data_IF_869729365486
#
_entry.id   IF_869729365486
#
_cell.length_a   1.000
_cell.length_b   1.000
_cell.length_c   1.000
_cell.angle_alpha   90.00
_cell.angle_beta   90.00
_cell.angle_gamma   90.00
#
_symmetry.space_group_name_H-M   'P 1'
#
loop_
_entity.id
_entity.type
_entity.pdbx_description
1 polymer ?
#
# COMPACT_ATOMS: atom_id res chain seq x y z
N UNK A 1 17.45 13.73 -26.97
CA UNK A 1 17.85 13.65 -25.66
C UNK A 1 16.78 13.92 -24.24
N UNK A 2 16.35 12.42 -24.21
CA UNK A 2 15.21 12.47 -23.23
C UNK A 2 15.79 12.90 -21.62
N UNK A 3 14.97 13.48 -21.05
CA UNK A 3 15.36 14.37 -20.01
C UNK A 3 15.01 13.00 -18.77
N UNK A 4 15.49 12.83 -17.54
CA UNK A 4 15.66 12.15 -16.79
C UNK A 4 14.13 11.91 -16.36
N UNK A 5 13.48 13.41 -16.31
CA UNK A 5 11.81 13.50 -16.09
C UNK A 5 11.04 13.09 -16.71
N UNK A 6 10.94 13.25 -18.37
CA UNK A 6 10.57 12.73 -19.62
C UNK A 6 10.85 10.96 -19.07
N UNK A 7 11.98 10.46 -18.86
CA UNK A 7 11.93 9.12 -18.30
C UNK A 7 10.99 8.57 -17.14
N UNK A 8 10.92 9.09 -16.35
CA UNK A 8 10.41 9.33 -15.04
C UNK A 8 9.02 9.09 -15.20
N UNK A 9 8.08 9.94 -15.83
CA UNK A 9 6.74 9.86 -16.27
C UNK A 9 6.34 9.13 -17.29
N UNK A 10 7.47 8.66 -18.31
CA UNK A 10 6.69 7.77 -19.28
C UNK A 10 6.91 6.10 -18.61
N UNK A 11 7.93 5.75 -17.43
CA UNK A 11 7.44 4.75 -16.57
C UNK A 11 6.30 5.12 -15.70
N UNK A 12 6.30 5.74 -15.52
CA UNK A 12 5.20 5.66 -14.11
C UNK A 12 3.87 5.59 -14.82
N UNK A 13 3.51 6.28 -16.52
CA UNK A 13 2.47 6.19 -17.14
C UNK A 13 2.54 4.79 -17.40
N UNK A 14 3.39 4.32 -18.11
CA UNK A 14 3.83 2.72 -18.42
C UNK A 14 3.12 1.76 -17.90
N UNK A 15 3.65 2.20 -16.42
CA UNK A 15 2.96 0.77 -15.22
C UNK A 15 1.70 1.25 -14.73
N UNK A 16 1.27 2.36 -14.69
CA UNK A 16 -0.43 2.77 -14.44
C UNK A 16 -1.32 2.25 -15.15
N UNK A 17 -0.72 1.98 -16.52
CA UNK A 17 -1.55 1.78 -17.85
C UNK A 17 -0.73 0.23 -17.46
N UNK A 18 -0.06 -0.55 -17.21
CA UNK A 18 -0.68 -2.12 -17.17
C UNK A 18 -1.29 -2.36 -15.81
N UNK A 19 -1.77 -1.77 -15.41
CA UNK A 19 -2.64 -2.38 -13.79
C UNK A 19 -1.67 -2.10 -12.52
N UNK A 20 -1.73 -1.30 -12.30
CA UNK A 20 -0.37 -1.06 -10.86
C UNK A 20 -1.31 -1.54 -9.44
N UNK A 21 -0.24 -2.88 -9.50
CA UNK A 21 -1.01 -3.66 -8.20
C UNK A 21 -0.08 -3.24 -6.73
N UNK A 22 1.11 -3.10 -7.09
CA UNK A 22 1.86 -2.73 -6.11
C UNK A 22 3.18 -1.88 -7.10
N UNK A 23 4.01 -1.25 -6.03
CA UNK A 23 5.12 -0.77 -6.20
C UNK A 23 6.25 -0.62 -4.94
N UNK A 24 7.14 -0.60 -4.85
CA UNK A 24 8.41 -0.50 -3.87
C UNK A 24 9.40 0.51 -4.67
N UNK A 25 9.44 1.55 -3.78
CA UNK A 25 10.72 2.89 -4.37
C UNK A 25 11.49 2.60 -3.35
N UNK A 26 13.02 2.20 -3.40
CA UNK A 26 13.75 2.34 -2.34
C UNK A 26 15.25 2.73 -2.37
N UNK A 27 16.25 2.38 -1.36
CA UNK A 27 17.42 3.16 -2.05
C UNK A 27 17.49 4.36 -1.83
N UNK A 28 17.36 5.35 -1.01
CA UNK A 28 17.42 7.00 -0.83
C UNK A 28 18.43 7.48 -1.35
N UNK A 29 19.17 8.84 -1.72
CA UNK A 29 19.99 8.70 -2.04
C UNK A 29 20.62 9.85 -1.16
N UNK A 30 19.54 10.28 -0.49
CA UNK A 30 19.45 11.89 0.52
C UNK A 30 18.88 11.23 1.90
N UNK A 31 19.01 11.97 2.96
CA UNK A 31 18.43 11.49 4.29
C UNK A 31 17.23 11.96 4.41
N UNK A 32 16.56 13.45 3.57
CA UNK A 32 15.43 14.20 3.62
C UNK A 32 14.34 13.77 3.04
N UNK A 33 14.64 12.38 2.42
CA UNK A 33 13.31 11.96 1.96
C UNK A 33 13.00 10.56 2.57
N UNK A 34 11.69 10.19 1.71
CA UNK A 34 11.48 8.69 2.74
C UNK A 34 12.44 7.43 2.52
N UNK A 35 12.69 6.79 3.73
CA UNK A 35 13.79 5.36 3.55
C UNK A 35 13.15 4.40 2.30
N UNK A 36 12.04 4.72 2.20
CA UNK A 36 10.79 3.63 1.49
C UNK A 36 9.75 4.20 1.18
N UNK A 37 9.67 4.13 -0.50
CA UNK A 37 7.95 4.96 -0.78
C UNK A 37 7.19 3.07 -1.24
N UNK A 38 5.71 2.69 -0.39
CA UNK A 38 5.21 1.73 -1.27
C UNK A 38 3.80 2.48 -1.62
N UNK A 39 3.25 1.87 -2.60
CA UNK A 39 2.33 2.01 -3.11
C UNK A 39 1.53 0.65 -3.70
N UNK A 40 0.31 0.66 -3.59
CA UNK A 40 -0.59 -1.10 -3.52
C UNK A 40 -2.30 -0.83 -3.61
N UNK A 41 -2.30 -1.08 -4.86
CA UNK A 41 -4.09 -1.42 -4.71
C UNK A 41 -4.76 -1.82 -3.79
N UNK A 42 -5.65 -0.78 -3.72
CA UNK A 42 -6.96 -0.96 -2.13
C UNK A 42 -8.03 -0.83 -3.09
N UNK A 43 -8.95 -1.69 -1.94
CA UNK A 43 -10.59 -1.34 -2.36
C UNK A 43 -10.90 -0.85 -0.99
N UNK A 44 -12.02 0.54 -1.08
CA UNK A 44 -11.64 0.71 -0.31
C UNK A 44 -13.60 1.66 -0.83
N UNK A 45 -14.03 1.73 0.47
CA UNK A 45 -15.98 1.56 0.05
C UNK A 45 -16.17 1.18 -1.48
N UNK A 46 -16.10 0.19 -1.51
CA UNK A 46 -16.42 -0.12 -3.24
C UNK A 46 -15.52 0.55 -4.41
N UNK A 47 -14.62 1.26 -3.99
CA UNK A 47 -13.99 1.79 -4.74
C UNK A 47 -12.41 0.92 -5.00
N UNK A 48 -11.83 1.06 -6.34
CA UNK A 48 -10.55 0.37 -6.14
C UNK A 48 -9.61 1.82 -6.16
N UNK A 49 -8.83 2.21 -5.36
CA UNK A 49 -7.99 3.24 -5.01
C UNK A 49 -6.22 2.72 -4.95
N UNK A 50 -5.33 3.41 -4.70
CA UNK A 50 -4.15 3.48 -4.60
C UNK A 50 -4.13 4.19 -2.93
N UNK A 51 -3.30 3.16 -2.50
CA UNK A 51 -2.76 3.87 -1.22
C UNK A 51 -1.36 3.80 -1.33
N UNK A 52 -0.76 5.18 -0.55
CA UNK A 52 0.93 5.20 -1.20
C UNK A 52 1.04 5.24 1.11
N UNK A 53 2.43 4.53 0.97
CA UNK A 53 3.26 4.54 2.30
C UNK A 53 4.49 5.31 2.34
N UNK A 54 4.81 6.19 2.63
CA UNK A 54 6.00 6.88 2.83
C UNK A 54 6.30 6.83 4.42
N UNK A 55 8.00 5.86 4.25
CA UNK A 55 8.72 5.40 5.50
C UNK A 55 9.35 6.46 5.92
N UNK A 56 9.20 7.12 7.08
CA UNK A 56 10.51 8.28 7.49
C UNK A 56 11.06 8.10 8.87
N UNK A 57 11.74 7.63 8.85
CA UNK A 57 12.82 7.26 10.27
C UNK A 57 11.81 5.72 10.52
N UNK A 58 11.04 5.49 11.92
CA UNK A 58 10.47 4.95 12.69
C UNK A 58 8.65 5.37 12.49
N UNK A 59 8.54 6.65 11.49
CA UNK A 59 7.24 6.60 11.05
C UNK A 59 6.57 6.42 9.36
N UNK A 60 5.43 5.79 9.78
CA UNK A 60 4.56 5.83 7.97
C UNK A 60 3.52 6.91 8.08
N UNK A 61 3.26 7.12 6.48
CA UNK A 61 2.43 8.44 6.39
C UNK A 61 1.71 7.48 5.11
N UNK A 62 0.25 7.54 5.34
CA UNK A 62 -0.69 7.06 4.31
C UNK A 62 -1.33 8.32 3.39
N UNK A 63 -1.47 7.79 2.06
CA UNK A 63 -2.28 8.81 1.22
C UNK A 63 -2.37 8.01 0.66
N UNK A 64 -4.02 8.36 0.25
CA UNK A 64 -4.99 7.59 -0.69
C UNK A 64 -5.05 8.36 -2.25
N UNK A 65 -4.61 7.51 -2.93
CA UNK A 65 -4.58 8.37 -4.25
C UNK A 65 -5.41 7.90 -5.39
N UNK A 66 -6.22 8.57 -6.10
CA UNK A 66 -7.20 8.05 -7.18
C UNK A 66 -6.10 7.76 -8.56
N UNK A 67 -6.33 6.83 -8.95
CA UNK A 67 -5.58 6.96 -10.76
C UNK A 67 -5.42 7.99 -11.12
N UNK A 68 -5.74 8.81 -11.64
CA UNK A 68 -5.06 10.55 -12.26
C UNK A 68 -4.19 10.65 -11.64
N UNK A 69 -4.48 10.92 -10.17
CA UNK A 69 -2.83 10.97 -8.73
C UNK A 69 -1.66 10.46 -8.97
N UNK A 70 -2.16 8.97 -9.32
CA UNK A 70 -0.99 7.93 -9.27
C UNK A 70 0.44 8.64 -9.84
N UNK A 71 0.55 8.86 -11.41
CA UNK A 71 1.22 9.45 -12.17
C UNK A 71 1.62 10.16 -11.61
N UNK A 72 1.03 11.52 -11.58
CA UNK A 72 1.83 12.51 -10.34
C UNK A 72 2.50 12.68 -9.15
N UNK A 73 2.53 11.64 -8.83
CA UNK A 73 2.69 10.80 -7.42
C UNK A 73 3.98 10.19 -7.77
N UNK A 74 4.11 9.37 -8.62
CA UNK A 74 5.64 8.51 -8.74
C UNK A 74 6.55 9.25 -9.23
N UNK A 75 6.42 10.30 -10.46
CA UNK A 75 7.48 10.64 -10.70
C UNK A 75 8.32 11.73 -10.10
N UNK A 76 8.56 12.09 -9.18
CA UNK A 76 9.59 13.04 -8.21
C UNK A 76 9.86 12.05 -7.53
N UNK A 77 9.60 10.41 -7.50
CA UNK A 77 10.40 9.25 -6.45
C UNK A 77 11.08 8.63 -7.52
N UNK A 78 11.10 8.73 -8.86
CA UNK A 78 11.43 8.27 -10.12
C UNK A 78 12.58 9.29 -10.46
N UNK A 79 13.01 10.04 -10.14
CA UNK A 79 13.34 11.51 -10.83
C UNK A 79 15.03 11.46 -10.54
N UNK A 80 15.57 10.23 -10.12
CA UNK A 80 16.97 10.54 -9.00
C UNK A 80 17.76 10.29 -7.88
N UNK A 81 16.40 11.06 -6.98
CA UNK A 81 16.30 10.19 -5.66
C UNK A 81 16.79 9.29 -5.13
N UNK A 82 16.23 8.43 -5.56
CA UNK A 82 16.31 6.83 -5.39
C UNK A 82 17.31 6.12 -6.34
N UNK A 83 17.43 5.15 -5.69
CA UNK A 83 18.34 3.71 -6.37
C UNK A 83 17.53 2.87 -7.48
N UNK A 84 16.50 2.21 -6.80
CA UNK A 84 15.78 1.28 -7.47
C UNK A 84 14.42 1.81 -7.11
N UNK A 85 13.07 1.05 -8.35
CA UNK A 85 12.02 0.86 -7.74
C UNK A 85 11.50 -0.32 -8.73
N UNK A 86 10.73 -1.11 -7.97
CA UNK A 86 9.94 -2.34 -8.30
C UNK A 86 8.36 -2.17 -8.23
N UNK A 87 7.73 -2.51 -9.27
CA UNK A 87 6.29 -2.47 -10.04
C UNK A 87 6.03 -4.02 -10.37
N UNK A 88 4.88 -4.45 -9.69
CA UNK A 88 4.18 -5.54 -10.09
C UNK A 88 3.02 -5.10 -10.68
N UNK A 89 2.47 -5.39 -11.60
CA UNK A 89 1.28 -5.36 -12.12
C UNK A 89 0.38 -6.49 -13.50
N UNK A 90 -0.42 -5.86 -13.85
CA UNK A 90 -1.21 -7.12 -14.17
C UNK A 90 -0.51 -8.41 -15.38
N UNK A 91 0.44 -6.97 -15.82
CA UNK A 91 0.97 -7.61 -16.88
C UNK A 91 2.25 -8.55 -16.47
N UNK A 92 2.85 -8.43 -15.46
CA UNK A 92 4.61 -8.94 -15.16
C UNK A 92 4.74 -7.83 -13.78
N UNK A 93 6.27 -8.19 -13.72
CA UNK A 93 6.84 -7.56 -12.88
C UNK A 93 7.88 -6.64 -13.60
N UNK A 94 7.77 -4.95 -13.48
CA UNK A 94 8.60 -4.36 -13.64
C UNK A 94 9.86 -3.71 -12.62
N UNK A 95 11.43 -3.95 -13.30
CA UNK A 95 12.35 -3.53 -11.83
C UNK A 95 12.79 -1.92 -13.07
N UNK A 96 12.97 -1.20 -12.14
CA UNK A 96 13.88 -0.19 -12.31
C UNK A 96 15.58 0.07 -11.42
N UNK A 97 16.33 0.13 -12.49
CA UNK A 97 17.27 1.04 -11.60
C UNK A 97 17.69 2.67 -12.51
N UNK A 98 17.73 3.11 -11.11
CA UNK A 98 17.30 4.72 -11.37
C UNK A 98 18.90 5.49 -11.26
N UNK A 99 19.83 6.21 -12.03
CA UNK A 99 21.13 7.02 -11.77
C UNK A 99 20.96 7.59 -11.14
N UNK A 100 21.86 8.82 -10.87
CA UNK A 100 22.16 9.79 -9.90
C UNK A 100 21.53 10.91 -10.81
N UNK A 101 21.89 10.79 -12.61
CA UNK A 101 21.25 11.74 -13.17
C UNK A 101 19.89 11.29 -13.96
N UNK A 102 18.90 10.69 -12.92
CA UNK A 102 17.85 10.50 -13.62
C UNK A 102 17.65 9.73 -14.64
N UNK A 103 18.78 8.73 -15.16
CA UNK A 103 18.56 7.87 -16.46
C UNK A 103 18.09 6.73 -15.49
N UNK A 104 17.23 6.08 -15.99
CA UNK A 104 16.41 4.82 -15.83
C UNK A 104 16.29 3.39 -16.68
N UNK A 105 17.16 2.58 -16.13
CA UNK A 105 17.15 0.93 -16.76
C UNK A 105 16.33 0.09 -16.59
N UNK A 106 15.47 -0.38 -17.08
CA UNK A 106 14.20 -0.64 -16.95
C UNK A 106 14.52 -2.40 -17.60
N UNK A 107 14.16 -3.15 -16.33
CA UNK A 107 13.89 -5.07 -16.55
C UNK A 107 12.04 -5.61 -16.06
N UNK A 108 12.03 -6.25 -17.65
CA UNK A 108 10.75 -6.24 -17.25
C UNK A 108 10.56 -7.91 -17.37
N UNK A 109 10.03 -8.49 -16.45
CA UNK A 109 9.53 -9.49 -16.42
C UNK A 109 8.69 -10.41 -16.76
N UNK A 110 8.09 -11.17 -17.54
CA UNK A 110 6.67 -11.29 -17.85
C UNK A 110 5.89 -12.60 -16.54
N UNK A 111 5.15 -12.71 -15.65
CA UNK A 111 4.39 -13.31 -15.13
C UNK A 111 4.55 -15.13 -15.32
N UNK A 112 5.46 -15.03 -14.58
CA UNK A 112 5.38 -16.74 -14.34
C UNK A 112 4.26 -17.57 -13.74
N UNK A 113 3.75 -18.40 -14.30
CA UNK A 113 2.83 -19.04 -13.20
C UNK A 113 2.84 -18.90 -12.04
N UNK A 114 3.92 -19.38 -11.40
CA UNK A 114 4.84 -19.51 -10.27
C UNK A 114 4.24 -17.87 -9.25
N UNK A 115 4.35 -17.15 -10.04
CA UNK A 115 4.33 -15.43 -9.43
C UNK A 115 2.84 -15.31 -9.41
N UNK A 116 2.03 -15.61 -10.63
CA UNK A 116 0.52 -15.62 -10.71
C UNK A 116 -0.29 -16.16 -8.86
N UNK A 117 0.56 -16.99 -8.83
CA UNK A 117 0.14 -17.59 -7.02
C UNK A 117 -0.83 -16.92 -5.78
N UNK A 118 -0.68 -15.74 -6.37
CA UNK A 118 -1.69 -14.26 -5.73
C UNK A 118 -1.79 -13.49 -7.03
N UNK A 119 -2.97 -13.06 -7.82
CA UNK A 119 -3.28 -12.40 -8.38
C UNK A 119 -3.13 -10.74 -7.33
N UNK A 120 -2.85 -10.11 -7.87
CA UNK A 120 -2.63 -8.74 -6.72
C UNK A 120 -4.00 -8.37 -6.16
N UNK A 121 -4.08 -8.99 -4.79
CA UNK A 121 -4.70 -8.60 -3.81
C UNK A 121 -5.35 -7.19 -3.40
N UNK A 122 -5.93 -6.91 -4.17
CA UNK A 122 -6.54 -5.32 -3.68
C UNK A 122 -7.62 -5.81 -2.38
N UNK A 123 -6.45 -5.68 -1.19
CA UNK A 123 -6.76 -5.89 0.07
C UNK A 123 -7.64 -4.94 0.23
N UNK A 124 -9.26 -5.40 0.66
CA UNK A 124 -10.49 -5.23 1.07
C UNK A 124 -9.97 -4.50 2.67
N UNK A 125 -9.79 -3.13 2.82
CA UNK A 125 -10.33 -2.13 3.79
C UNK A 125 -10.68 -2.25 4.37
N UNK A 126 -12.41 -2.41 3.87
CA UNK A 126 -13.65 -2.88 4.56
C UNK A 126 -14.06 -4.01 5.60
N UNK A 127 -12.92 -4.19 6.43
CA UNK A 127 -12.39 -5.25 7.47
C UNK A 127 -14.23 -5.15 8.82
N UNK A 128 -15.31 -5.47 8.18
CA UNK A 128 -16.33 -5.99 9.36
C UNK A 128 -15.48 -6.34 10.30
N UNK A 129 -15.00 -5.32 11.67
CA UNK A 129 -14.84 -5.79 12.61
C UNK A 129 -15.33 -7.35 13.45
N UNK A 130 -15.35 -8.11 13.41
CA UNK A 130 -15.24 -9.70 13.61
C UNK A 130 -15.10 -9.87 15.41
N UNK A 131 -15.87 -9.02 16.00
CA UNK A 131 -15.63 -9.28 17.15
C UNK A 131 -16.14 -11.14 17.86
N UNK A 132 -14.86 -11.13 18.37
CA UNK A 132 -14.64 -12.56 19.15
C UNK A 132 -15.74 -12.77 20.19
N UNK A 133 -16.45 -11.91 20.28
CA UNK A 133 -17.87 -11.57 21.25
C UNK A 133 -18.77 -11.28 20.83
N UNK A 134 -19.72 -12.32 20.49
CA UNK A 134 -21.51 -12.03 19.77
C UNK A 134 -21.86 -11.12 20.63
N UNK A 135 -22.60 -9.63 20.54
CA UNK A 135 -23.24 -9.27 21.37
C UNK A 135 -24.49 -9.70 21.49
N UNK A 136 -24.83 -9.83 22.67
CA UNK A 136 -26.16 -10.61 23.26
C UNK A 136 -25.67 -12.39 23.58
N UNK A 137 -24.46 -12.99 23.01
CA UNK A 137 -24.44 -13.81 24.12
C UNK A 137 -23.34 -13.81 25.24
N UNK A 138 -24.13 -14.09 26.52
CA UNK A 138 -23.28 -13.70 27.97
C UNK A 138 -21.99 -14.65 27.74
N UNK A 139 -20.95 -14.28 28.16
CA UNK A 139 -19.97 -15.08 28.58
C UNK A 139 -19.34 -15.23 29.38
N UNK A 140 -19.60 -16.79 30.49
CA UNK A 140 -20.07 -16.90 31.59
C UNK A 140 -18.77 -16.27 33.09
N UNK A 141 -17.04 -15.93 32.43
CA UNK A 141 -16.45 -15.86 32.81
C UNK A 141 -16.47 -13.94 33.00
N UNK A 142 -16.67 -13.63 31.72
CA UNK A 142 -17.39 -11.81 31.92
C UNK A 142 -18.27 -11.20 32.89
N UNK A 143 -19.25 -12.47 33.16
CA UNK A 143 -20.38 -12.12 33.41
C UNK A 143 -20.28 -11.88 35.68
N UNK A 144 -18.96 -13.33 35.82
CA UNK A 144 -18.17 -13.32 36.70
C UNK A 144 -17.78 -12.21 37.33
N UNK A 145 -16.63 -11.88 36.03
CA UNK A 145 -16.18 -10.61 36.75
C UNK A 145 -16.60 -8.69 36.68
N UNK A 146 -18.17 -8.87 36.57
CA UNK A 146 -18.88 -7.96 36.53
C UNK A 146 -18.86 -6.93 34.51
N UNK A 147 -18.13 -7.76 33.76
CA UNK A 147 -17.46 -6.52 32.44
C UNK A 147 -18.71 -6.88 31.68
N UNK A 148 -19.60 -7.53 32.12
CA UNK A 148 -20.73 -8.33 30.95
C UNK A 148 -21.95 -8.53 31.67
N UNK A 149 -23.07 -8.14 31.53
CA UNK A 149 -24.57 -8.68 32.03
C UNK A 149 -25.06 -9.89 31.78
N UNK A 150 -25.65 -10.52 32.32
CA UNK A 150 -26.30 -12.06 31.96
C UNK A 150 -27.44 -12.23 30.76
N UNK A 151 -27.30 -10.99 29.90
CA UNK A 151 -27.83 -10.56 28.99
C UNK A 151 -26.74 -10.41 27.14
N UNK A 152 -25.59 -10.55 27.96
CA UNK A 152 -24.02 -10.71 26.99
C UNK A 152 -23.65 -9.09 26.77
N UNK A 153 -24.31 -8.14 27.43
CA UNK A 153 -24.22 -6.67 26.86
C UNK A 153 -23.32 -6.32 28.00
N UNK A 154 -22.23 -5.56 27.25
CA UNK A 154 -20.70 -5.01 28.17
C UNK A 154 -21.36 -3.69 29.05
N UNK A 155 -20.97 -3.87 30.26
CA UNK A 155 -21.40 -2.87 31.46
C UNK A 155 -20.70 -1.56 30.91
N UNK A 156 -21.79 -0.47 30.80
CA UNK A 156 -21.38 1.18 30.60
C UNK A 156 -20.55 1.41 31.00
N UNK A 157 -20.31 1.33 32.09
CA UNK A 157 -18.81 2.01 33.43
C UNK A 157 -17.29 1.10 32.59
N UNK A 158 -17.48 -0.10 31.99
CA UNK A 158 -16.37 -0.34 31.24
C UNK A 158 -16.16 -0.22 29.42
N UNK A 159 -17.14 0.50 29.27
CA UNK A 159 -17.26 0.17 27.56
C UNK A 159 -16.10 1.00 27.27
N UNK A 160 -15.35 1.88 27.81
CA UNK A 160 -14.32 2.74 27.21
C UNK A 160 -12.94 2.34 27.53
N UNK A 161 -12.65 1.14 27.62
CA UNK A 161 -11.46 0.42 28.37
C UNK A 161 -11.47 -0.79 27.42
N UNK A 162 -12.08 -1.41 26.37
CA UNK A 162 -12.28 -2.73 25.46
C UNK A 162 -12.42 -1.86 24.06
#
# INVERSE_FOLDING_TARGET
MTTGADAAESLACEVTAAGLASATISGPRKTDVPSRVRVRAIRLQGRDIHQAEEIRGAQAFHRNLEDDELVAYLIPFLSGDYTQAEFRTTQGLVRALISKKGKISVRRDATTPRDAEAPPQIVDHDRSKHYILEEGVPVPFLVELGIMTEEGRVVASRRDKF
#
